data_IF_106977563856
#
_entry.id   IF_106977563856
#
_cell.length_a   1.000
_cell.length_b   1.000
_cell.length_c   1.000
_cell.angle_alpha   90.00
_cell.angle_beta   90.00
_cell.angle_gamma   90.00
#
_symmetry.space_group_name_H-M   'P 1'
#
loop_
_entity.id
_entity.type
_entity.pdbx_description
1 polymer ?
#
# COMPACT_ATOMS: atom_id res chain seq x y z
N UNK A 1 5.67 0.79 -19.73
CA UNK A 1 4.92 1.90 -19.63
C UNK A 1 4.24 1.79 -18.17
N UNK A 2 3.92 0.53 -17.57
CA UNK A 2 3.82 0.48 -15.82
C UNK A 2 5.14 1.02 -14.72
N UNK A 3 6.29 0.61 -15.78
CA UNK A 3 7.41 1.16 -14.64
C UNK A 3 7.73 2.66 -14.70
N UNK A 4 7.56 3.20 -15.84
CA UNK A 4 7.61 4.58 -16.16
C UNK A 4 6.07 5.63 -14.89
N UNK A 5 5.24 4.64 -14.82
CA UNK A 5 4.16 5.39 -13.91
C UNK A 5 4.82 4.95 -12.92
N UNK A 6 5.52 4.15 -12.28
CA UNK A 6 5.87 3.53 -10.36
C UNK A 6 6.96 4.70 -10.53
N UNK A 7 8.01 4.65 -11.27
CA UNK A 7 8.79 5.71 -11.00
C UNK A 7 7.67 7.44 -10.78
N UNK A 8 7.55 7.77 -11.84
CA UNK A 8 6.75 9.20 -11.27
C UNK A 8 6.17 9.26 -9.72
N UNK A 9 5.20 8.36 -9.50
CA UNK A 9 4.89 8.11 -7.88
C UNK A 9 5.93 7.58 -7.48
N UNK A 10 6.75 6.89 -7.47
CA UNK A 10 8.14 6.65 -6.57
C UNK A 10 9.22 8.31 -6.18
N UNK A 11 9.14 8.90 -7.29
CA UNK A 11 9.94 9.84 -7.53
C UNK A 11 9.01 11.54 -6.58
N UNK A 12 7.62 11.40 -6.55
CA UNK A 12 6.65 12.05 -5.65
C UNK A 12 6.88 11.89 -3.95
N UNK A 13 6.56 10.65 -3.79
CA UNK A 13 6.47 10.51 -2.49
C UNK A 13 7.92 10.84 -2.12
N UNK A 14 9.53 10.45 -2.80
CA UNK A 14 10.92 10.64 -2.50
C UNK A 14 10.71 12.07 -2.03
N UNK A 15 10.35 13.32 -3.02
CA UNK A 15 10.41 14.65 -2.91
C UNK A 15 9.62 14.74 -1.71
N UNK A 16 8.38 14.30 -1.55
CA UNK A 16 7.60 14.52 -0.05
C UNK A 16 8.40 13.98 1.16
N UNK A 17 9.28 12.92 0.88
CA UNK A 17 10.18 12.65 1.83
C UNK A 17 11.34 13.81 2.52
N UNK A 18 11.64 13.91 1.40
CA UNK A 18 13.33 15.25 1.85
C UNK A 18 12.49 16.33 2.08
N UNK A 19 11.66 16.84 1.68
CA UNK A 19 10.81 17.90 2.19
C UNK A 19 10.45 17.87 3.86
N UNK A 20 10.18 16.77 3.91
CA UNK A 20 9.64 16.01 5.40
C UNK A 20 10.92 16.23 6.48
N UNK A 21 12.46 16.12 6.09
CA UNK A 21 13.53 15.57 6.50
C UNK A 21 13.94 17.27 6.71
N UNK A 22 13.87 17.84 6.19
CA UNK A 22 14.26 19.27 6.22
C UNK A 22 13.31 20.40 6.93
N UNK A 23 11.98 20.20 6.86
CA UNK A 23 10.95 21.17 7.70
C UNK A 23 11.35 20.82 8.96
N UNK A 24 10.26 19.01 9.61
CA UNK A 24 10.24 18.54 10.08
C UNK A 24 11.14 17.60 11.37
N UNK A 25 11.97 17.53 10.40
CA UNK A 25 13.45 17.10 11.01
C UNK A 25 13.08 15.50 11.12
N UNK A 26 11.73 15.18 10.63
CA UNK A 26 11.80 13.54 10.90
C UNK A 26 11.04 12.70 9.47
N UNK A 27 11.13 11.91 9.21
CA UNK A 27 11.06 11.42 7.69
C UNK A 27 9.96 10.34 8.14
N UNK A 28 8.74 10.71 7.65
CA UNK A 28 7.23 10.06 7.63
C UNK A 28 7.73 8.17 6.92
N UNK A 29 7.91 8.61 6.11
CA UNK A 29 8.12 7.12 5.50
C UNK A 29 9.46 5.96 5.84
N UNK A 30 9.48 5.04 5.98
CA UNK A 30 10.58 4.21 6.36
C UNK A 30 11.27 3.57 5.31
N UNK A 31 10.23 2.99 4.26
CA UNK A 31 10.55 2.76 2.83
C UNK A 31 10.01 2.77 2.07
N UNK A 32 10.30 2.75 0.72
CA UNK A 32 9.32 2.39 -0.33
C UNK A 32 10.18 0.91 -0.99
N UNK A 33 8.65 0.48 -1.33
CA UNK A 33 8.99 -1.18 -2.57
C UNK A 33 7.77 -1.09 -3.69
N UNK A 34 8.24 -1.06 -4.42
CA UNK A 34 7.46 -1.23 -6.11
C UNK A 34 7.64 -2.82 -6.39
N UNK A 35 6.64 -2.79 -7.32
CA UNK A 35 6.16 -4.46 -7.62
C UNK A 35 5.50 -3.94 -9.04
N UNK A 36 5.60 -4.51 -10.02
CA UNK A 36 4.65 -5.18 -11.03
C UNK A 36 4.36 -6.45 -11.02
N UNK A 37 3.34 -6.26 -11.20
CA UNK A 37 1.88 -7.70 -10.94
C UNK A 37 2.68 -8.41 -12.42
N UNK A 38 3.17 -9.95 -11.84
CA UNK A 38 3.44 -10.93 -12.64
C UNK A 38 2.62 -11.70 -14.02
N UNK A 39 2.91 -11.70 -15.44
CA UNK A 39 2.52 -12.01 -16.30
C UNK A 39 1.55 -12.98 -15.92
N UNK A 40 1.52 -14.21 -15.65
CA UNK A 40 0.75 -15.32 -15.24
C UNK A 40 -0.61 -14.62 -13.90
N UNK A 41 -0.23 -13.96 -12.58
CA UNK A 41 -0.69 -13.33 -12.46
C UNK A 41 -1.79 -12.22 -12.85
N UNK A 42 -1.55 -11.63 -13.68
CA UNK A 42 -2.73 -10.75 -14.91
C UNK A 42 -3.23 -11.70 -15.41
N UNK A 43 -2.50 -12.69 -16.10
CA UNK A 43 -3.64 -13.65 -16.96
C UNK A 43 -4.91 -14.53 -15.97
N UNK A 44 -4.57 -14.84 -15.27
CA UNK A 44 -5.83 -15.64 -13.93
C UNK A 44 -6.27 -14.37 -13.60
N UNK A 45 -6.43 -12.79 -13.06
CA UNK A 45 -6.83 -11.97 -12.81
C UNK A 45 -7.90 -11.46 -14.11
N UNK A 46 -7.74 -11.43 -15.17
CA UNK A 46 -8.01 -11.17 -16.35
C UNK A 46 -9.30 -11.97 -16.25
N UNK A 47 -9.05 -13.71 -16.31
CA UNK A 47 -9.62 -14.88 -16.78
C UNK A 47 -10.92 -14.58 -15.43
N UNK A 48 -10.40 -14.28 -14.22
CA UNK A 48 -11.64 -14.73 -13.30
C UNK A 48 -12.51 -13.41 -13.49
N UNK A 49 -12.18 -12.19 -13.76
CA UNK A 49 -13.22 -11.54 -14.57
C UNK A 49 -13.68 -10.80 -15.76
N UNK A 50 -13.21 -12.43 -16.52
CA UNK A 50 -14.17 -12.74 -18.04
C UNK A 50 -13.64 -11.94 -19.37
N UNK A 51 -12.04 -11.46 -18.94
CA UNK A 51 -11.99 -10.75 -19.81
C UNK A 51 -10.25 -11.26 -20.79
N UNK A 52 -10.31 -11.10 -22.24
CA UNK A 52 -9.48 -11.73 -22.76
C UNK A 52 -8.49 -11.08 -22.51
N UNK A 53 -6.80 -11.70 -22.16
CA UNK A 53 -5.36 -11.10 -22.45
C UNK A 53 -5.02 -10.40 -22.95
N UNK A 54 -5.46 -8.85 -23.39
CA UNK A 54 -5.15 -8.01 -24.50
C UNK A 54 -4.37 -6.51 -23.26
N UNK A 55 -3.89 -5.93 -24.60
CA UNK A 55 -3.48 -4.57 -23.80
C UNK A 55 -4.12 -3.62 -23.47
N UNK A 56 -5.23 -3.58 -23.88
CA UNK A 56 -6.75 -2.99 -23.83
C UNK A 56 -7.26 -3.21 -22.48
N UNK A 57 -7.52 -4.56 -22.21
CA UNK A 57 -8.41 -4.85 -20.61
C UNK A 57 -7.18 -5.05 -19.63
N UNK A 58 -6.24 -5.09 -20.10
CA UNK A 58 -5.01 -4.70 -19.08
C UNK A 58 -5.14 -3.66 -18.16
N UNK A 59 -4.75 -2.54 -19.08
CA UNK A 59 -5.43 -1.19 -18.73
C UNK A 59 -6.33 -0.83 -18.35
N UNK A 60 -7.90 -1.03 -18.90
CA UNK A 60 -8.69 -0.67 -18.59
C UNK A 60 -9.04 -1.41 -17.50
N UNK A 61 -9.15 -2.46 -17.43
CA UNK A 61 -10.02 -3.13 -16.20
C UNK A 61 -9.30 -3.45 -15.31
N UNK A 62 -7.81 -3.44 -15.17
CA UNK A 62 -6.44 -3.68 -14.03
C UNK A 62 -6.05 -2.49 -13.34
N UNK A 63 -6.47 -2.36 -11.82
CA UNK A 63 -5.69 -0.97 -11.28
C UNK A 63 -4.40 -1.36 -10.27
N UNK A 64 -3.85 -2.80 -10.78
CA UNK A 64 -3.11 -3.22 -9.34
C UNK A 64 -2.19 -3.58 -10.18
N UNK A 65 -1.87 -3.42 -11.58
CA UNK A 65 -0.51 -4.01 -12.75
C UNK A 65 0.90 -3.23 -11.78
N UNK A 66 0.79 -1.78 -11.56
CA UNK A 66 1.62 -1.18 -11.12
C UNK A 66 1.43 -1.06 -9.78
N UNK A 67 2.08 -1.57 -8.58
CA UNK A 67 2.02 -1.79 -6.91
C UNK A 67 3.56 -0.49 -6.85
N UNK A 68 3.51 0.54 -5.28
CA UNK A 68 3.84 1.13 -4.99
C UNK A 68 3.47 1.00 -3.22
N UNK A 69 4.29 0.28 -2.43
CA UNK A 69 4.37 0.05 -0.89
C UNK A 69 4.89 1.10 -0.71
N UNK A 70 4.09 1.91 0.50
CA UNK A 70 4.88 3.16 1.20
C UNK A 70 4.80 2.66 2.52
N UNK A 71 6.08 2.27 3.32
CA UNK A 71 5.59 2.04 4.71
C UNK A 71 5.77 3.16 5.40
N UNK A 72 5.27 3.10 6.37
CA UNK A 72 5.41 4.77 7.50
C UNK A 72 5.99 4.55 8.93
N UNK A 73 6.51 5.36 9.71
CA UNK A 73 6.39 5.16 10.81
C UNK A 73 5.23 5.14 12.15
N UNK A 74 4.48 5.57 11.87
CA UNK A 74 3.25 5.82 12.93
C UNK A 74 1.79 6.07 11.80
N UNK A 75 0.90 5.78 12.64
CA UNK A 75 -0.79 5.75 11.90
C UNK A 75 -1.11 6.84 11.12
N UNK A 76 -0.76 7.76 11.81
CA UNK A 76 -0.98 9.58 11.28
C UNK A 76 -0.18 9.49 9.95
N UNK A 77 1.08 9.31 10.26
CA UNK A 77 1.94 9.42 8.91
C UNK A 77 1.54 8.84 7.55
N UNK A 78 0.87 7.51 7.81
CA UNK A 78 -0.16 7.04 6.62
C UNK A 78 -1.24 7.80 5.84
N UNK A 79 -1.79 8.66 6.80
CA UNK A 79 -3.13 9.65 6.27
C UNK A 79 -2.24 10.76 5.66
N UNK A 80 -1.26 11.54 6.30
CA UNK A 80 -0.32 12.32 6.05
C UNK A 80 -0.22 12.24 4.27
N UNK A 81 0.65 11.44 3.98
CA UNK A 81 1.52 10.96 3.05
C UNK A 81 0.65 10.75 1.99
N UNK A 82 -0.88 10.02 2.54
CA UNK A 82 -2.06 9.82 1.52
C UNK A 82 -2.53 10.96 0.85
N UNK A 83 -2.78 11.86 1.91
CA UNK A 83 -3.87 13.23 1.62
C UNK A 83 -2.76 14.06 0.80
N UNK A 84 -1.52 14.06 0.94
CA UNK A 84 -0.37 14.93 0.77
C UNK A 84 -0.15 14.44 -1.34
N UNK A 85 -0.50 13.05 -1.28
CA UNK A 85 -0.43 12.51 -2.80
C UNK A 85 -1.50 13.00 -3.51
N UNK A 86 -2.82 12.56 -2.82
CA UNK A 86 -4.09 12.97 -3.33
C UNK A 86 -4.43 14.44 -3.16
N UNK A 87 -3.59 15.49 -3.20
CA UNK A 87 -3.24 16.63 -3.22
C UNK A 87 -2.89 17.21 -4.41
N UNK A 88 -2.04 16.60 -4.75
CA UNK A 88 -1.44 16.91 -6.30
C UNK A 88 -1.79 17.00 -7.10
N UNK A 89 -1.58 18.13 -8.16
CA UNK A 89 -2.73 18.72 -9.04
C UNK A 89 -2.42 17.80 -10.57
N UNK A 90 -1.76 16.81 -10.52
CA UNK A 90 -1.39 16.08 -12.00
C UNK A 90 -1.92 14.52 -11.31
N UNK A 91 -2.13 14.37 -10.06
CA UNK A 91 -2.57 13.06 -9.43
C UNK A 91 -4.10 12.83 -9.42
N UNK A 92 -4.94 11.71 -10.02
CA UNK A 92 -6.57 11.82 -9.93
C UNK A 92 -6.65 10.47 -8.99
N UNK A 93 -7.39 10.61 -7.89
CA UNK A 93 -7.81 9.79 -7.37
C UNK A 93 -8.80 8.60 -7.52
N UNK A 94 -8.62 7.50 -8.12
CA UNK A 94 -9.74 6.71 -8.54
C UNK A 94 -10.47 5.87 -7.71
N UNK A 95 -9.51 5.29 -6.55
CA UNK A 95 -10.79 4.78 -5.70
C UNK A 95 -9.47 4.63 -4.22
N UNK A 96 -10.08 4.62 -2.91
CA UNK A 96 -9.72 4.50 -1.69
C UNK A 96 -10.63 3.12 -1.01
N UNK A 97 -9.45 2.46 0.01
CA UNK A 97 -9.68 1.34 0.17
C UNK A 97 -9.10 1.62 1.64
N UNK A 98 -9.89 1.98 3.02
CA UNK A 98 -9.02 1.99 4.39
C UNK A 98 -9.54 0.84 4.90
N UNK A 99 -8.41 -0.29 4.75
CA UNK A 99 -8.12 -1.27 5.72
C UNK A 99 -7.95 -0.83 7.14
N UNK A 100 -7.55 0.27 7.55
CA UNK A 100 -6.56 0.53 8.78
C UNK A 100 -8.13 0.65 9.59
N UNK A 101 -9.17 1.30 9.31
CA UNK A 101 -10.37 1.82 10.08
C UNK A 101 -11.80 0.24 9.83
N UNK A 102 -11.67 -0.02 8.61
CA UNK A 102 -12.12 -1.18 8.21
C UNK A 102 -11.16 -2.66 8.17
N UNK A 103 -10.98 -3.41 8.87
CA UNK A 103 -9.74 -4.41 8.80
C UNK A 103 -10.32 -5.62 8.27
N UNK A 104 -9.54 -6.39 7.33
CA UNK A 104 -10.18 -7.77 6.50
C UNK A 104 -10.27 -8.69 7.69
N UNK A 105 -11.68 -9.73 7.69
CA UNK A 105 -11.24 -10.71 8.19
C UNK A 105 -10.16 -11.45 8.97
N UNK A 106 -9.22 -11.61 7.91
CA UNK A 106 -8.03 -12.07 8.71
C UNK A 106 -6.66 -11.45 9.54
N UNK A 107 -7.65 -10.28 9.98
CA UNK A 107 -6.95 -8.91 10.14
C UNK A 107 -6.01 -8.19 9.48
N UNK A 108 -5.33 -8.11 8.40
CA UNK A 108 -5.31 -7.25 7.53
C UNK A 108 -5.36 -6.14 7.51
N UNK A 109 -4.34 -5.41 7.86
CA UNK A 109 -4.67 -3.65 7.90
C UNK A 109 -3.57 -3.01 6.87
N UNK A 110 -4.05 -1.99 6.13
CA UNK A 110 -3.34 -1.30 4.78
C UNK A 110 -4.43 -0.18 4.72
N UNK A 111 -4.07 1.04 3.95
CA UNK A 111 -4.72 2.06 3.34
C UNK A 111 -3.78 2.04 2.07
N UNK A 112 -5.47 1.50 1.06
CA UNK A 112 -5.26 1.36 -0.44
C UNK A 112 -5.56 2.40 -1.50
N UNK A 113 -4.94 2.84 -2.36
CA UNK A 113 -5.44 4.08 -3.36
C UNK A 113 -4.47 3.58 -4.73
N UNK A 114 -6.01 3.72 -4.90
CA UNK A 114 -5.96 3.60 -6.79
C UNK A 114 -5.78 5.01 -7.29
N UNK A 115 -4.74 5.37 -7.55
CA UNK A 115 -4.62 6.47 -8.73
C UNK A 115 -4.23 6.52 -10.24
N UNK A 116 -4.66 7.68 -10.62
CA UNK A 116 -4.20 7.82 -12.19
C UNK A 116 -3.58 8.58 -12.12
N UNK A 117 -2.16 8.51 -12.90
CA UNK A 117 -0.84 9.84 -12.59
C UNK A 117 -0.43 10.00 -14.73
N UNK A 118 -0.77 10.56 -15.14
CA UNK A 118 -0.18 11.42 -16.27
C UNK A 118 1.62 10.93 -16.84
N UNK A 119 1.92 10.00 -17.76
CA UNK A 119 2.84 9.64 -18.01
C UNK A 119 3.53 10.21 -19.66
N UNK A 120 4.25 10.99 -19.31
CA UNK A 120 4.52 11.36 -20.56
C UNK A 120 5.69 10.71 -21.26
N UNK A 121 5.54 10.01 -22.62
CA UNK A 121 5.75 9.31 -23.44
C UNK A 121 6.14 10.08 -24.81
N UNK A 122 7.41 9.58 -25.35
CA UNK A 122 7.85 10.01 -27.26
C UNK A 122 6.28 10.11 -28.12
N UNK A 123 5.28 9.61 -27.55
CA UNK A 123 3.76 9.79 -28.55
C UNK A 123 2.60 10.24 -28.06
N UNK A 124 3.35 10.84 -26.99
CA UNK A 124 2.55 12.03 -26.06
C UNK A 124 1.86 11.55 -24.77
N UNK A 125 1.14 11.91 -23.93
CA UNK A 125 1.15 11.63 -22.82
C UNK A 125 -0.52 10.60 -22.94
N UNK A 126 0.35 9.42 -21.60
CA UNK A 126 -0.68 8.31 -21.12
C UNK A 126 -1.24 8.61 -19.73
N UNK A 127 -2.53 8.19 -19.78
CA UNK A 127 -2.71 8.38 -17.93
C UNK A 127 -2.65 6.80 -18.07
N UNK A 128 -1.95 6.64 -16.26
CA UNK A 128 -1.27 5.22 -16.07
C UNK A 128 -1.89 4.84 -14.56
N UNK A 129 -2.64 3.70 -14.14
CA UNK A 129 -3.29 3.67 -12.79
C UNK A 129 -2.29 2.87 -12.07
N UNK A 130 -2.03 3.79 -11.15
CA UNK A 130 -1.04 2.74 -10.09
C UNK A 130 -1.63 2.34 -8.70
N UNK A 131 -1.47 1.28 -7.98
CA UNK A 131 -2.12 0.86 -6.57
C UNK A 131 -0.69 1.12 -5.36
N UNK A 132 -0.95 2.36 -4.93
CA UNK A 132 -0.65 3.13 -3.52
C UNK A 132 -1.20 1.32 -2.00
N UNK A 133 -0.71 1.50 -1.72
CA UNK A 133 -0.67 0.39 -0.31
C UNK A 133 0.60 1.24 0.82
N UNK A 134 -0.14 2.08 1.63
CA UNK A 134 0.49 2.30 2.72
C UNK A 134 -0.23 1.58 4.07
N UNK A 135 1.69 1.72 4.31
CA UNK A 135 1.47 0.64 6.13
C UNK A 135 2.27 1.28 7.24
N UNK A 136 1.42 1.02 8.20
CA UNK A 136 2.93 1.09 9.35
C UNK A 136 4.18 0.03 9.28
N UNK A 137 4.84 0.23 9.66
CA UNK A 137 6.22 -0.96 9.99
C UNK A 137 5.19 -2.07 10.42
N UNK A 138 4.55 -2.29 11.28
CA UNK A 138 4.06 -3.48 12.08
C UNK A 138 2.99 -4.35 11.11
N UNK A 139 2.14 -3.09 10.38
CA UNK A 139 1.11 -4.03 9.00
C UNK A 139 2.02 -4.62 7.76
N UNK A 140 2.66 -4.21 7.48
CA UNK A 140 4.11 -4.33 6.38
C UNK A 140 4.55 -5.54 7.17
N UNK A 141 4.84 -5.67 8.34
CA UNK A 141 5.76 -7.14 9.06
C UNK A 141 4.65 -8.27 8.41
N UNK A 142 3.56 -8.09 9.61
CA UNK A 142 2.46 -8.85 9.47
C UNK A 142 2.36 -9.12 7.84
N UNK A 143 1.52 -8.98 7.49
CA UNK A 143 1.47 -8.79 6.08
C UNK A 143 2.09 -9.39 5.41
N UNK A 144 3.78 -8.92 5.06
CA UNK A 144 4.38 -10.24 4.28
C UNK A 144 4.36 -11.51 5.17
N UNK A 145 4.52 -11.93 6.48
CA UNK A 145 4.63 -13.31 7.03
C UNK A 145 3.16 -13.87 7.28
N UNK A 146 2.57 -12.98 7.21
CA UNK A 146 1.03 -13.86 6.57
C UNK A 146 0.78 -14.55 5.22
N UNK A 147 1.19 -13.39 4.11
CA UNK A 147 1.24 -13.69 2.60
C UNK A 147 1.96 -14.74 2.35
N UNK A 148 3.94 -14.65 3.05
CA UNK A 148 4.51 -15.87 2.68
C UNK A 148 3.74 -17.59 3.09
N UNK A 149 3.53 -17.61 4.58
CA UNK A 149 2.59 -18.58 5.07
C UNK A 149 1.38 -19.60 4.35
N UNK A 150 0.45 -18.15 4.13
CA UNK A 150 -0.52 -18.55 2.96
C UNK A 150 -0.28 -19.32 1.91
N UNK A 151 1.27 -18.51 1.09
CA UNK A 151 1.25 -18.60 -0.31
C UNK A 151 2.20 -19.91 -0.52
N UNK A 152 2.74 -20.44 0.41
CA UNK A 152 3.95 -21.31 0.01
C UNK A 152 3.52 -22.89 0.60
N UNK A 153 2.33 -23.04 0.67
CA UNK A 153 1.94 -24.45 1.74
C UNK A 153 0.36 -24.56 1.36
N UNK A 154 -0.71 -23.47 1.03
CA UNK A 154 -2.27 -24.20 0.42
C UNK A 154 -2.65 -24.62 1.83
N UNK A 155 -2.10 -23.77 3.04
CA UNK A 155 -2.67 -23.72 4.28
C UNK A 155 -4.05 -23.67 4.40
N UNK A 156 -5.26 -23.34 3.42
CA UNK A 156 -5.85 -23.44 3.53
C UNK A 156 -6.68 -25.02 3.80
N UNK A 157 -5.91 -25.95 3.22
CA UNK A 157 -6.18 -27.16 2.55
C UNK A 157 -6.05 -28.38 3.87
N UNK A 158 -4.71 -27.57 5.41
CA UNK A 158 -4.32 -28.41 6.15
C UNK A 158 -5.38 -28.50 6.94
N UNK A 159 -5.33 -29.83 7.55
CA UNK A 159 -5.31 -30.06 8.86
C UNK A 159 -5.42 -29.00 10.36
N UNK A 160 -6.93 -28.71 11.22
CA UNK A 160 -6.26 -27.30 11.95
C UNK A 160 -6.57 -25.76 11.37
N UNK A 161 -6.45 -25.92 10.10
CA UNK A 161 -6.75 -24.36 9.09
C UNK A 161 -7.19 -23.52 10.47
N UNK A 162 -8.64 -23.89 10.83
CA UNK A 162 -9.58 -22.84 11.95
C UNK A 162 -8.46 -22.12 12.74
N UNK A 163 -7.67 -23.50 13.51
CA UNK A 163 -6.77 -22.99 14.74
C UNK A 163 -5.99 -22.06 14.03
N UNK A 164 -5.10 -22.24 13.21
CA UNK A 164 -4.24 -21.68 12.34
C UNK A 164 -4.19 -20.27 12.16
N UNK A 165 -5.91 -19.90 11.57
CA UNK A 165 -6.17 -19.02 11.25
C UNK A 165 -6.54 -17.75 12.59
N UNK A 166 -7.31 -18.28 13.81
CA UNK A 166 -7.23 -17.95 14.79
C UNK A 166 -6.05 -17.15 15.43
N UNK A 167 -5.22 -17.84 15.20
CA UNK A 167 -3.41 -17.63 15.43
C UNK A 167 -2.80 -16.18 15.13
N UNK A 168 -3.71 -16.25 13.89
CA UNK A 168 -3.31 -15.08 12.31
C UNK A 168 -3.76 -14.01 12.59
N UNK A 169 -5.03 -14.21 13.28
CA UNK A 169 -5.60 -13.51 13.99
C UNK A 169 -5.20 -12.51 14.97
N UNK A 170 -4.80 -13.42 16.01
CA UNK A 170 -4.36 -13.09 17.36
C UNK A 170 -3.25 -12.35 17.37
N UNK A 171 -2.48 -12.39 16.16
CA UNK A 171 -1.25 -12.60 15.73
C UNK A 171 -0.77 -10.55 15.64
N UNK A 172 -2.31 -10.89 14.40
CA UNK A 172 -2.70 -9.42 13.89
C UNK A 172 -3.08 -8.38 14.75
N UNK A 173 -3.50 -8.80 15.50
CA UNK A 173 -4.73 -7.89 17.33
C UNK A 173 -2.76 -7.05 18.11
N UNK A 174 -2.48 -7.97 18.53
CA UNK A 174 -1.02 -7.73 18.54
C UNK A 174 -0.44 -6.62 18.25
N UNK A 175 -0.30 -6.76 16.61
CA UNK A 175 0.43 -5.55 15.89
C UNK A 175 -0.87 -4.15 15.99
N UNK A 176 -1.59 -4.34 16.12
CA UNK A 176 -3.01 -3.21 16.46
C UNK A 176 -2.29 -2.70 17.45
N UNK A 177 -2.63 -3.61 18.90
CA UNK A 177 -2.41 -2.92 19.81
C UNK A 177 -0.86 -1.88 19.95
N UNK A 178 0.23 -2.81 19.37
CA UNK A 178 1.38 -2.08 19.30
C UNK A 178 1.94 -0.45 18.88
N UNK A 179 1.05 -0.92 17.06
CA UNK A 179 1.00 0.58 16.92
C UNK A 179 0.30 1.48 17.38
N UNK A 180 -0.71 1.55 18.00
CA UNK A 180 -2.09 2.06 18.64
C UNK A 180 -1.26 2.98 20.13
N UNK A 181 -0.37 1.76 20.64
CA UNK A 181 0.73 2.41 21.90
C UNK A 181 1.95 2.76 21.09
N UNK A 182 2.36 2.77 20.42
CA UNK A 182 3.73 3.58 19.51
C UNK A 182 2.70 4.81 19.18
N UNK A 183 1.55 5.23 18.59
CA UNK A 183 0.79 6.03 17.88
C UNK A 183 1.09 7.38 19.19
N UNK A 184 0.14 6.70 20.36
CA UNK A 184 0.47 7.57 21.66
C UNK A 184 1.34 8.23 22.13
N UNK A 185 2.58 7.12 22.62
CA UNK A 185 3.90 7.51 22.73
C UNK A 185 3.90 8.41 21.69
N UNK A 186 3.85 8.67 20.44
CA UNK A 186 4.45 9.96 19.49
C UNK A 186 3.52 11.08 19.94
N UNK A 187 2.06 10.80 20.12
CA UNK A 187 1.47 12.33 21.08
C UNK A 187 1.94 13.17 21.71
N UNK A 188 2.49 11.49 22.54
CA UNK A 188 2.56 12.22 23.88
C UNK A 188 4.06 12.95 23.48
N UNK A 189 4.95 12.84 23.29
CA UNK A 189 6.15 13.34 23.02
C UNK A 189 6.29 14.96 22.59
N UNK A 190 5.29 14.57 21.24
CA UNK A 190 4.75 15.97 20.55
C UNK A 190 4.36 17.17 21.38
N UNK A 191 3.26 15.99 22.62
CA UNK A 191 2.69 17.77 23.89
C UNK A 191 4.03 18.21 24.52
N UNK A 192 4.94 18.03 24.44
CA UNK A 192 6.27 18.82 25.32
C UNK A 192 7.21 18.59 24.28
N UNK A 193 7.24 19.26 23.11
CA UNK A 193 7.57 20.14 22.55
C UNK A 193 6.99 21.36 21.90
N UNK A 194 5.69 21.45 22.34
CA UNK A 194 5.08 22.61 21.41
C UNK A 194 4.77 23.76 23.07
N UNK A 195 5.98 23.37 23.84
CA UNK A 195 6.11 24.14 25.04
C UNK A 195 7.94 24.92 24.95
#
# INVERSE_FOLDING_TARGET
MYRCAIREVQTKLEVLDDEFSVEYKRNPISFIKTRIKKPESIYRKLQKLGYDFTAENIQEQLNDVAGVRVVCAFIDDIYTVANLIAGQDDIKVIKIKDYIKNPKPNGYRSYHMIVEIPVFFSKGRTPMRVELQIRTNGMDFWATLEHQLRYKKGIEDLPGYAEISEELLRSAQAVIETDNEMQKIKNKIGMFHDI
#
